data_IF_812091656540
#
_entry.id   IF_812091656540
#
_cell.length_a   1.000
_cell.length_b   1.000
_cell.length_c   1.000
_cell.angle_alpha   90.00
_cell.angle_beta   90.00
_cell.angle_gamma   90.00
#
_symmetry.space_group_name_H-M   'P 1'
#
loop_
_entity.id
_entity.type
_entity.pdbx_description
1 polymer ?
#
# COMPACT_ATOMS: atom_id res chain seq x y z
N UNK A 1 20.88 -14.43 -14.73
CA UNK A 1 19.51 -14.27 -15.58
C UNK A 1 18.49 -14.94 -14.59
N UNK A 2 17.88 -16.33 -14.47
CA UNK A 2 17.20 -16.97 -13.65
C UNK A 2 16.71 -16.31 -12.68
N UNK A 3 17.77 -15.78 -11.33
CA UNK A 3 17.44 -14.84 -10.50
C UNK A 3 16.57 -13.89 -10.48
N UNK A 4 17.03 -12.80 -11.72
CA UNK A 4 15.82 -11.83 -11.66
C UNK A 4 14.43 -12.22 -12.45
N UNK A 5 14.22 -12.90 -13.06
CA UNK A 5 12.90 -13.95 -13.51
C UNK A 5 12.31 -14.16 -12.45
N UNK A 6 12.70 -14.68 -11.35
CA UNK A 6 12.27 -15.31 -9.94
C UNK A 6 12.11 -14.30 -9.20
N UNK A 7 12.59 -13.09 -9.02
CA UNK A 7 12.16 -11.99 -8.46
C UNK A 7 11.53 -11.54 -8.67
N UNK A 8 11.20 -10.91 -9.74
CA UNK A 8 10.04 -10.40 -10.24
C UNK A 8 8.51 -11.10 -10.57
N UNK A 9 8.76 -12.98 -11.24
CA UNK A 9 7.42 -13.72 -10.77
C UNK A 9 7.57 -13.82 -9.47
N UNK A 10 7.93 -13.99 -8.55
CA UNK A 10 7.69 -14.03 -7.12
C UNK A 10 6.91 -13.28 -6.56
N UNK A 11 7.44 -12.21 -6.92
CA UNK A 11 7.80 -10.81 -6.30
C UNK A 11 5.75 -10.22 -6.90
N UNK A 12 5.43 -10.16 -7.95
CA UNK A 12 4.33 -9.63 -8.55
C UNK A 12 3.14 -10.42 -7.94
N UNK A 13 3.44 -12.45 -7.82
CA UNK A 13 2.86 -13.15 -7.51
C UNK A 13 2.15 -12.96 -5.81
N UNK A 14 3.32 -12.89 -5.03
CA UNK A 14 2.85 -12.91 -3.76
C UNK A 14 2.40 -10.69 -4.07
N UNK A 15 2.62 -9.85 -4.53
CA UNK A 15 1.50 -8.78 -4.44
C UNK A 15 0.62 -9.15 -4.77
N UNK A 16 -0.10 -9.89 -5.70
CA UNK A 16 -1.17 -10.22 -6.18
C UNK A 16 -2.18 -10.90 -5.62
N UNK A 17 -1.78 -11.54 -4.29
CA UNK A 17 -2.34 -11.72 -3.38
C UNK A 17 -3.63 -10.24 -2.48
N UNK A 18 -4.66 -10.32 -2.46
CA UNK A 18 -5.47 -9.72 -2.64
C UNK A 18 -5.58 -9.58 -0.98
N UNK A 19 -5.25 -9.59 0.24
CA UNK A 19 -5.23 -9.80 1.88
C UNK A 19 -6.93 -9.73 2.24
N UNK A 20 -6.94 -8.06 1.88
CA UNK A 20 -8.62 -7.56 1.87
C UNK A 20 -9.79 -8.45 0.97
N UNK A 21 -9.74 -8.76 -0.25
CA UNK A 21 -10.41 -9.75 -0.91
C UNK A 21 -10.48 -11.07 -0.05
N UNK A 22 -9.53 -11.52 0.10
CA UNK A 22 -9.23 -12.68 1.06
C UNK A 22 -10.00 -13.02 1.87
N UNK A 23 -9.80 -11.58 2.70
CA UNK A 23 -10.22 -11.78 4.33
C UNK A 23 -11.96 -11.43 4.10
N UNK A 24 -12.52 -10.52 3.16
CA UNK A 24 -13.75 -9.67 3.08
C UNK A 24 -15.02 -11.17 2.59
N UNK A 25 -14.04 -12.19 1.68
CA UNK A 25 -14.66 -13.02 0.59
C UNK A 25 -15.05 -13.80 1.87
N UNK A 26 -13.96 -13.99 2.70
CA UNK A 26 -14.26 -15.50 3.85
C UNK A 26 -14.93 -14.54 4.97
N UNK A 27 -15.50 -13.51 4.99
CA UNK A 27 -16.57 -12.85 6.27
C UNK A 27 -17.99 -12.98 4.97
N UNK A 28 -17.92 -13.32 3.91
CA UNK A 28 -19.45 -13.49 2.96
C UNK A 28 -19.70 -11.93 1.94
N UNK A 29 -18.92 -11.66 2.21
CA UNK A 29 -18.71 -9.94 1.63
C UNK A 29 -18.00 -9.45 0.63
N UNK A 30 -17.95 -8.84 -0.45
CA UNK A 30 -16.90 -8.34 -1.17
C UNK A 30 -16.41 -7.27 -1.44
N UNK A 31 -15.74 -6.37 -0.62
CA UNK A 31 -15.12 -5.14 0.00
C UNK A 31 -14.99 -4.49 -1.44
N UNK A 32 -14.84 -4.79 -2.58
CA UNK A 32 -15.10 -4.14 -3.80
C UNK A 32 -16.35 -3.66 -4.41
N UNK A 33 -17.36 -4.21 -4.03
CA UNK A 33 -18.59 -3.88 -3.82
C UNK A 33 -19.19 -2.60 -2.91
N UNK A 34 -18.41 -2.42 -2.11
CA UNK A 34 -18.59 -1.52 -0.82
C UNK A 34 -17.91 -0.47 -0.92
N UNK A 35 -18.10 0.37 0.08
CA UNK A 35 -17.86 1.73 0.76
C UNK A 35 -17.39 2.21 -0.86
N UNK A 36 -15.73 2.47 -0.79
CA UNK A 36 -15.13 3.01 -1.59
C UNK A 36 -14.84 2.26 -3.11
N UNK A 37 -15.26 0.97 -2.76
CA UNK A 37 -14.89 -0.39 -3.79
C UNK A 37 -13.47 -0.32 -3.49
N UNK A 38 -12.71 0.23 -3.30
CA UNK A 38 -10.95 0.10 -3.80
C UNK A 38 -10.68 -1.21 -2.44
N UNK A 39 -10.05 -2.29 -2.61
CA UNK A 39 -9.38 -3.48 -2.49
C UNK A 39 -8.34 -3.38 -1.45
N UNK A 40 -8.01 -2.69 0.08
CA UNK A 40 -7.13 -2.17 0.57
C UNK A 40 -7.90 -1.96 1.94
N UNK A 41 -6.62 -1.48 2.67
CA UNK A 41 -6.95 -1.77 4.18
C UNK A 41 -8.13 -0.44 4.95
N UNK A 42 -7.93 0.96 4.36
CA UNK A 42 -8.76 1.83 4.78
C UNK A 42 -9.96 1.63 4.43
N UNK A 43 -10.86 0.87 3.38
CA UNK A 43 -11.97 0.77 2.52
C UNK A 43 -12.58 -0.61 3.88
N UNK A 44 -11.61 -1.67 4.31
CA UNK A 44 -11.64 -2.80 4.91
C UNK A 44 -11.89 -2.03 6.90
N UNK A 45 -11.50 -1.21 6.79
CA UNK A 45 -11.70 -0.12 7.87
C UNK A 45 -13.04 0.00 7.75
N UNK A 46 -13.29 0.79 6.94
CA UNK A 46 -14.61 1.32 6.65
C UNK A 46 -15.94 0.61 6.88
N UNK A 47 -15.82 -0.36 5.60
CA UNK A 47 -17.46 -1.56 6.27
C UNK A 47 -16.98 -2.24 6.82
N UNK A 48 -15.75 -2.81 7.34
CA UNK A 48 -15.77 -4.53 7.90
C UNK A 48 -15.17 -3.90 9.59
N UNK A 49 -14.83 -3.34 9.90
CA UNK A 49 -14.11 -2.17 10.96
C UNK A 49 -12.94 -2.00 10.97
N UNK A 50 -11.77 -1.09 12.05
CA UNK A 50 -10.61 -1.26 12.37
C UNK A 50 -9.90 -2.47 12.29
N UNK A 51 -10.29 -3.28 12.85
CA UNK A 51 -9.56 -4.87 13.11
C UNK A 51 -9.25 -5.17 11.65
N UNK A 52 -10.36 -5.25 10.55
CA UNK A 52 -9.89 -5.99 9.37
C UNK A 52 -9.27 -4.98 8.53
N UNK A 53 -9.44 -3.87 9.11
CA UNK A 53 -8.35 -2.94 7.75
C UNK A 53 -6.97 -2.79 8.66
N UNK A 54 -6.64 -3.13 9.83
CA UNK A 54 -5.55 -3.42 10.34
C UNK A 54 -4.75 -4.94 9.99
N UNK A 55 -5.55 -6.01 9.47
CA UNK A 55 -5.17 -7.39 9.32
C UNK A 55 -4.66 -6.96 8.04
N UNK A 56 -5.50 -6.18 7.13
CA UNK A 56 -5.18 -6.07 5.60
C UNK A 56 -3.96 -5.54 6.09
N UNK A 57 -3.96 -4.41 6.60
CA UNK A 57 -2.56 -3.40 6.61
C UNK A 57 -1.45 -4.28 6.64
N UNK A 58 -1.45 -4.90 7.58
CA UNK A 58 -0.05 -5.97 8.01
C UNK A 58 -0.29 -7.09 6.90
N UNK A 59 -1.18 -7.51 6.52
CA UNK A 59 -1.08 -8.86 5.32
C UNK A 59 -0.03 -8.23 3.99
N UNK A 60 -1.14 -6.79 3.84
CA UNK A 60 -0.27 -6.63 2.66
C UNK A 60 1.46 -5.94 2.81
N UNK A 61 1.57 -5.38 4.21
CA UNK A 61 2.91 -4.91 4.54
C UNK A 61 3.65 -6.81 4.79
N UNK A 62 3.60 -7.37 5.28
CA UNK A 62 4.37 -8.93 5.11
C UNK A 62 4.31 -9.66 3.73
N UNK A 63 3.56 -9.29 3.10
CA UNK A 63 3.45 -10.15 1.43
C UNK A 63 4.69 -9.09 0.67
N UNK A 64 4.55 -7.51 1.10
CA UNK A 64 5.96 -6.62 0.58
C UNK A 64 7.29 -7.26 1.13
N UNK A 65 7.49 -7.39 2.57
CA UNK A 65 8.33 -8.17 3.07
C UNK A 65 9.76 -8.97 2.91
N UNK A 66 8.02 -10.14 2.40
CA UNK A 66 8.60 -11.62 1.78
C UNK A 66 9.31 -11.16 0.36
N UNK A 67 8.18 -10.42 -0.37
CA UNK A 67 8.93 -10.06 -2.02
C UNK A 67 9.98 -9.56 -1.61
N UNK A 68 10.22 -8.59 -1.15
CA UNK A 68 11.46 -7.59 -1.27
C UNK A 68 12.81 -8.39 -0.34
N UNK A 69 12.65 -9.23 0.69
CA UNK A 69 13.83 -10.21 0.91
C UNK A 69 14.13 -11.11 0.47
N UNK A 70 13.28 -11.51 -0.40
CA UNK A 70 13.72 -12.63 -1.69
C UNK A 70 14.54 -12.14 -2.72
N UNK A 71 14.05 -10.90 -3.19
CA UNK A 71 14.80 -10.41 -3.86
C UNK A 71 16.23 -9.91 -4.02
N UNK A 72 16.10 -9.66 -2.22
CA UNK A 72 17.57 -8.64 -1.90
C UNK A 72 18.67 -9.98 -1.70
N UNK A 73 17.90 -10.88 -1.12
CA UNK A 73 18.86 -12.67 -0.57
C UNK A 73 19.64 -12.92 -2.01
N UNK A 74 18.90 -12.44 -3.39
CA UNK A 74 19.43 -12.78 -4.44
C UNK A 74 20.13 -12.24 -5.16
N UNK A 75 19.97 -10.57 -5.07
CA UNK A 75 20.45 -9.84 -5.90
C UNK A 75 20.99 -8.70 -5.33
N UNK A 76 20.80 -8.60 -3.88
CA UNK A 76 21.14 -7.20 -3.33
C UNK A 76 19.82 -6.19 -3.69
N UNK A 77 20.51 -5.12 -3.38
CA UNK A 77 19.94 -4.06 -3.61
C UNK A 77 19.15 -3.76 -5.36
N UNK A 78 19.46 -4.76 -5.82
CA UNK A 78 18.86 -4.90 -7.17
C UNK A 78 17.70 -5.45 -7.02
N UNK A 79 17.90 -6.64 -6.39
CA UNK A 79 16.88 -7.62 -5.95
C UNK A 79 15.68 -6.99 -5.18
N UNK A 80 16.00 -6.06 -4.27
CA UNK A 80 15.16 -5.54 -3.13
C UNK A 80 14.22 -4.60 -4.42
N UNK A 81 15.29 -4.12 -5.11
CA UNK A 81 14.36 -3.11 -6.15
C UNK A 81 13.58 -3.61 -6.90
N UNK A 82 13.72 -4.46 -7.32
CA UNK A 82 13.13 -5.58 -8.65
C UNK A 82 11.92 -6.44 -8.07
N UNK A 83 11.94 -7.10 -6.69
CA UNK A 83 10.85 -7.64 -5.66
C UNK A 83 9.98 -6.57 -5.27
N UNK A 84 10.36 -5.38 -5.33
CA UNK A 84 9.87 -4.25 -4.32
C UNK A 84 8.32 -3.56 -5.29
N UNK A 85 9.56 -3.47 -6.78
CA UNK A 85 8.63 -3.28 -7.78
C UNK A 85 7.19 -3.86 -8.61
N UNK A 86 7.95 -5.36 -8.24
CA UNK A 86 6.97 -6.61 -8.92
C UNK A 86 5.90 -6.47 -8.00
N UNK A 87 6.61 -6.39 -6.60
CA UNK A 87 5.07 -6.89 -5.56
C UNK A 87 4.16 -5.27 -5.64
N UNK A 88 4.48 -4.06 -5.55
CA UNK A 88 3.82 -2.78 -5.39
C UNK A 88 2.55 -2.93 -6.99
N UNK A 89 3.49 -3.08 -8.04
CA UNK A 89 2.96 -3.79 -9.53
C UNK A 89 1.26 -4.18 -9.48
N UNK A 90 2.03 -5.93 -8.42
CA UNK A 90 0.82 -6.61 -8.41
C UNK A 90 -0.18 -6.44 -7.37
N UNK A 91 0.29 -5.63 -6.45
CA UNK A 91 -0.94 -5.36 -5.17
C UNK A 91 -2.09 -4.23 -6.58
N UNK A 92 -1.30 -3.50 -6.84
CA UNK A 92 -1.91 -2.55 -7.69
C UNK A 92 -2.91 -2.98 -8.65
N UNK A 93 -2.16 -4.17 -9.94
CA UNK A 93 -3.07 -4.98 -10.91
C UNK A 93 -2.83 -6.18 -10.35
N UNK A 94 -3.35 -6.86 -9.63
CA UNK A 94 -3.78 -8.37 -9.29
C UNK A 94 -3.93 -9.17 -9.87
N UNK A 95 -3.13 -10.13 -10.75
CA UNK A 95 -3.51 -11.34 -11.53
C UNK A 95 -4.86 -12.05 -11.01
N UNK A 96 -5.01 -12.37 -10.04
CA UNK A 96 -5.91 -13.37 -9.55
C UNK A 96 -7.38 -12.32 -9.01
N UNK A 97 -7.39 -11.32 -9.55
CA UNK A 97 -8.10 -10.33 -9.28
C UNK A 97 -8.80 -9.04 -10.52
N UNK A 98 -8.63 -10.14 -11.77
CA UNK A 98 -8.90 -8.98 -12.97
C UNK A 98 -8.34 -7.75 -13.08
N UNK A 99 -7.04 -7.73 -12.35
CA UNK A 99 -6.10 -6.98 -12.34
C UNK A 99 -6.86 -5.43 -11.68
N UNK A 100 -8.11 -5.16 -10.81
CA UNK A 100 -8.72 -4.35 -10.02
C UNK A 100 -7.81 -4.58 -8.66
N UNK A 101 -7.07 -4.07 -8.13
CA UNK A 101 -6.15 -4.16 -6.67
C UNK A 101 -6.49 -2.48 -5.76
N UNK A 102 -5.17 -3.07 -4.71
CA UNK A 102 -5.39 -1.32 -4.02
C UNK A 102 -4.71 -0.40 -4.30
N UNK A 103 -4.22 0.99 -3.53
CA UNK A 103 -4.03 1.62 -4.69
C UNK A 103 -2.08 1.96 -3.86
N UNK A 104 -1.86 0.78 -3.14
CA UNK A 104 -0.14 0.30 -3.12
C UNK A 104 0.34 1.34 -1.69
N UNK A 105 -0.96 2.10 -0.66
CA UNK A 105 -0.36 2.56 0.95
C UNK A 105 0.61 1.86 1.01
N UNK A 106 -0.44 0.33 1.74
CA UNK A 106 0.22 -0.10 2.56
C UNK A 106 1.59 -1.14 1.92
N UNK A 107 1.60 -1.57 0.92
CA UNK A 107 2.28 -1.71 0.50
C UNK A 107 4.26 -0.77 0.59
N UNK A 108 3.37 0.60 -0.23
CA UNK A 108 4.88 1.46 -0.47
C UNK A 108 5.19 1.83 1.11
N UNK A 109 4.57 2.16 2.04
CA UNK A 109 4.71 2.08 3.65
C UNK A 109 5.79 1.31 4.03
N UNK A 110 5.99 -0.07 3.36
CA UNK A 110 6.80 -1.45 4.55
C UNK A 110 7.68 -0.93 3.08
N UNK A 111 7.67 -0.84 1.67
CA UNK A 111 8.91 -0.16 1.16
C UNK A 111 9.65 0.65 1.45
N UNK A 112 9.34 1.95 2.21
CA UNK A 112 9.54 2.93 2.68
C UNK A 112 10.54 2.23 3.81
N UNK A 113 10.39 1.47 4.94
CA UNK A 113 10.90 1.21 5.65
C UNK A 113 12.60 0.48 5.18
N UNK A 114 12.28 -0.83 3.88
CA UNK A 114 13.45 -1.36 3.60
C UNK A 114 14.24 -0.82 2.75
N UNK A 115 13.56 0.56 2.38
CA UNK A 115 14.61 1.29 1.71
C UNK A 115 15.86 1.99 2.42
N UNK A 116 15.22 2.37 3.22
CA UNK A 116 15.94 3.14 4.28
C UNK A 116 14.91 3.23 5.65
N UNK A 117 15.27 2.93 6.87
CA UNK A 117 14.38 3.24 8.38
C UNK A 117 14.25 4.40 8.39
N UNK A 118 14.59 5.94 8.01
CA UNK A 118 14.89 7.28 8.03
C UNK A 118 13.68 7.51 7.06
N UNK A 119 14.02 7.01 6.10
CA UNK A 119 12.67 7.51 4.94
C UNK A 119 11.09 6.86 5.34
N UNK A 120 11.28 5.82 5.93
CA UNK A 120 10.04 4.95 6.45
C UNK A 120 9.80 6.28 7.19
N UNK A 121 10.03 6.61 8.70
CA UNK A 121 9.87 7.85 9.40
C UNK A 121 9.11 8.61 8.77
N UNK A 122 9.71 9.69 7.57
CA UNK A 122 9.37 10.63 7.22
C UNK A 122 8.22 9.94 6.48
N UNK A 123 8.23 9.13 5.92
CA UNK A 123 6.68 8.68 5.02
C UNK A 123 5.68 8.89 6.06
N UNK A 124 5.66 7.72 7.02
CA UNK A 124 4.81 7.62 8.07
C UNK A 124 4.64 8.28 8.92
N UNK A 125 5.28 9.72 9.02
CA UNK A 125 5.02 10.86 10.21
C UNK A 125 4.31 12.07 9.18
N UNK A 126 4.60 12.11 7.60
CA UNK A 126 4.20 12.76 6.55
C UNK A 126 2.33 11.97 6.55
N UNK A 127 2.47 11.04 6.30
CA UNK A 127 1.36 10.55 5.96
C UNK A 127 0.22 10.43 7.36
N UNK A 128 0.50 10.43 8.76
CA UNK A 128 -0.43 10.92 9.82
C UNK A 128 -0.80 12.50 9.74
N UNK A 129 0.73 12.71 9.54
CA UNK A 129 0.15 14.77 9.73
C UNK A 129 -1.19 15.01 8.78
N UNK A 130 -0.40 14.98 7.79
CA UNK A 130 -1.58 15.32 6.38
C UNK A 130 -2.74 14.34 6.60
N UNK A 131 -3.01 12.97 7.37
CA UNK A 131 -4.29 12.11 7.10
C UNK A 131 -5.12 12.90 8.64
N UNK A 132 -4.14 13.04 9.63
CA UNK A 132 -4.86 13.42 11.20
C UNK A 132 -5.84 14.33 10.64
N UNK A 133 -4.71 15.90 10.56
CA UNK A 133 -4.58 17.47 10.49
C UNK A 133 -6.07 17.45 9.45
N UNK A 134 -5.97 16.86 8.01
CA UNK A 134 -7.06 16.86 6.99
C UNK A 134 -8.73 16.21 7.43
N UNK A 135 -8.22 14.87 8.42
CA UNK A 135 -8.98 13.75 8.71
C UNK A 135 -9.51 13.13 7.11
N UNK A 136 -8.69 12.90 6.17
CA UNK A 136 -8.55 12.19 5.08
C UNK A 136 -7.20 11.68 4.19
N UNK A 137 -7.74 10.46 4.78
CA UNK A 137 -5.96 9.10 4.20
C UNK A 137 -6.01 9.52 3.16
N UNK A 138 -6.42 9.67 2.14
CA UNK A 138 -6.02 9.93 0.86
C UNK A 138 -5.25 11.04 0.66
N UNK A 139 -5.02 11.81 1.29
CA UNK A 139 -4.06 13.35 1.49
C UNK A 139 -2.91 12.85 2.36
N UNK A 140 -3.08 12.10 3.85
CA UNK A 140 -1.77 11.20 3.74
C UNK A 140 -1.39 10.51 3.13
N UNK A 141 -1.84 9.72 2.23
CA UNK A 141 -1.12 8.66 1.32
C UNK A 141 -0.82 9.68 0.09
N UNK A 142 -1.20 10.69 -0.08
CA UNK A 142 -0.47 11.42 -1.51
C UNK A 142 0.76 12.15 -0.88
N UNK A 143 0.95 12.44 0.26
CA UNK A 143 1.93 13.22 1.03
C UNK A 143 3.09 12.45 1.33
N UNK A 144 2.75 11.15 2.08
CA UNK A 144 3.06 10.18 1.79
C UNK A 144 4.33 9.35 0.83
N UNK A 145 3.59 9.03 -0.34
CA UNK A 145 3.96 9.09 -1.70
C UNK A 145 4.89 10.28 -2.05
N UNK A 146 4.88 11.41 -1.55
CA UNK A 146 5.39 12.19 -2.39
C UNK A 146 7.18 12.21 -1.28
N UNK A 147 6.83 11.85 0.40
CA UNK A 147 7.85 11.63 0.99
C UNK A 147 8.87 10.59 0.71
N UNK A 148 8.23 9.00 0.08
CA UNK A 148 9.73 8.18 0.31
C UNK A 148 10.31 8.58 -0.97
N UNK A 149 10.17 9.29 -2.05
CA UNK A 149 10.89 10.22 -2.77
C UNK A 149 11.96 11.16 -2.57
N UNK A 150 11.93 12.20 -1.73
CA UNK A 150 12.11 12.86 -0.90
C UNK A 150 13.41 12.85 0.01
N UNK A 151 12.45 11.57 0.88
CA UNK A 151 13.57 11.02 2.24
C UNK A 151 14.48 10.54 0.76
N UNK A 152 14.84 9.96 -0.28
CA UNK A 152 15.45 8.46 -0.41
C UNK A 152 16.53 10.10 -0.96
N UNK A 153 15.88 10.75 -1.62
CA UNK A 153 16.76 11.68 -2.13
C UNK A 153 17.71 12.44 -0.92
N UNK A 154 17.00 12.92 0.36
CA UNK A 154 17.63 13.88 1.83
C UNK A 154 19.00 12.42 1.92
N UNK A 155 18.48 11.21 2.05
CA UNK A 155 19.09 9.93 2.87
C UNK A 155 20.34 9.34 1.62
N UNK A 156 20.48 10.29 0.63
CA UNK A 156 21.02 9.55 -0.29
C UNK A 156 20.99 7.78 -0.29
N UNK A 157 20.10 7.67 -0.43
CA UNK A 157 20.11 6.07 -0.50
C UNK A 157 20.66 5.33 -2.53
N UNK A 158 21.18 4.27 -2.70
CA UNK A 158 21.43 3.44 -3.55
C UNK A 158 20.58 4.03 -4.55
N UNK A 159 21.54 3.94 -5.66
CA UNK A 159 20.26 4.29 -7.10
C UNK A 159 19.31 2.89 -7.18
N UNK A 160 19.30 1.92 -7.19
CA UNK A 160 18.23 0.99 -6.94
C UNK A 160 16.86 1.41 -5.85
N UNK A 161 17.40 1.89 -4.96
CA UNK A 161 16.56 2.31 -3.56
C UNK A 161 15.47 3.39 -4.46
N UNK A 162 16.20 4.22 -4.68
CA UNK A 162 15.71 5.53 -5.30
C UNK A 162 14.49 4.85 -5.97
N UNK A 163 14.98 4.22 -7.31
CA UNK A 163 14.80 3.95 -8.86
C UNK A 163 13.03 3.23 -7.83
N UNK A 164 12.95 2.15 -7.00
CA UNK A 164 12.03 1.70 -6.28
C UNK A 164 11.13 2.49 -5.59
N UNK A 165 11.78 3.79 -4.75
CA UNK A 165 10.71 4.79 -4.29
C UNK A 165 10.19 5.62 -5.34
N UNK A 166 11.13 5.94 -6.25
CA UNK A 166 9.94 6.85 -7.51
C UNK A 166 8.90 6.24 -8.38
N UNK A 167 9.14 4.86 -8.25
CA UNK A 167 7.99 3.86 -9.16
C UNK A 167 6.61 3.45 -7.93
N UNK A 168 7.15 3.53 -7.09
CA UNK A 168 6.29 3.39 -5.52
C UNK A 168 5.53 4.67 -5.38
N UNK A 169 6.48 6.27 -5.72
CA UNK A 169 5.75 7.51 -5.51
C UNK A 169 4.79 7.51 -6.73
N UNK A 170 4.76 7.06 -7.93
CA UNK A 170 4.24 7.25 -9.06
C UNK A 170 3.28 6.18 -9.40
N UNK A 171 3.03 5.59 -8.92
CA UNK A 171 2.21 3.85 -8.81
C UNK A 171 1.17 4.76 -7.57
N UNK A 172 1.31 4.95 -6.66
CA UNK A 172 0.56 5.41 -5.53
C UNK A 172 -0.34 6.64 -6.08
N UNK A 173 0.52 7.88 -6.04
CA UNK A 173 -0.23 8.46 -6.87
C UNK A 173 -0.72 8.52 -8.24
N UNK A 174 -0.54 7.55 -9.11
CA UNK A 174 -1.95 7.24 -10.40
C UNK A 174 -2.72 6.40 -9.60
N UNK A 175 -2.82 5.82 -8.23
CA UNK A 175 -3.92 5.06 -8.23
C UNK A 175 -4.72 5.88 -7.28
N UNK A 176 -4.16 6.99 -6.79
CA UNK A 176 -5.10 8.53 -5.94
C UNK A 176 -5.70 9.12 -7.36
N UNK A 177 -5.61 9.09 -8.41
CA UNK A 177 -5.95 9.82 -9.45
C UNK A 177 -7.49 10.56 -9.16
N UNK A 178 -8.60 9.35 -8.86
CA UNK A 178 -9.92 10.08 -8.46
C UNK A 178 -9.88 10.56 -7.37
N UNK A 179 -9.30 10.26 -6.16
CA UNK A 179 -8.83 11.10 -4.49
C UNK A 179 -8.43 12.63 -5.21
N UNK A 180 -7.35 12.69 -6.21
CA UNK A 180 -7.11 14.18 -6.03
C UNK A 180 -8.22 15.02 -6.56
N UNK A 181 -8.73 14.37 -7.50
CA UNK A 181 -10.17 14.84 -8.07
C UNK A 181 -11.03 15.08 -7.35
N UNK A 182 -10.96 14.42 -6.03
CA UNK A 182 -12.34 15.13 -5.11
C UNK A 182 -11.70 15.85 -3.96
N UNK A 183 -10.63 15.69 -4.10
CA UNK A 183 -9.59 16.84 -2.94
C UNK A 183 -9.45 17.76 -3.59
N UNK A 184 -9.28 18.41 -5.09
CA UNK A 184 -9.38 19.63 -5.77
C UNK A 184 -10.72 20.29 -5.73
N UNK A 185 -11.96 19.07 -5.64
CA UNK A 185 -13.37 19.78 -5.66
C UNK A 185 -13.80 19.58 -4.69
N UNK A 186 -13.19 19.73 -3.27
CA UNK A 186 -13.53 19.55 -1.93
C UNK A 186 -14.51 18.32 -1.14
N UNK A 187 -15.14 17.78 -2.13
CA UNK A 187 -15.99 16.58 -2.03
C UNK A 187 -15.30 15.06 -1.79
N UNK A 188 -13.90 15.09 -1.17
CA UNK A 188 -13.09 13.89 -0.50
C UNK A 188 -13.48 13.07 0.76
N UNK A 189 -14.23 12.67 1.17
CA UNK A 189 -14.86 11.81 2.18
C UNK A 189 -13.85 11.81 3.11
N UNK A 190 -14.78 12.27 4.55
CA UNK A 190 -14.23 12.19 5.97
C UNK A 190 -13.86 10.55 6.10
N UNK A 191 -12.58 10.56 6.55
CA UNK A 191 -12.04 8.71 6.99
C UNK A 191 -12.77 8.36 8.68
N UNK A 192 -13.97 7.95 7.73
CA UNK A 192 -14.53 7.28 9.17
C UNK A 192 -15.06 5.49 9.32
N UNK A 193 -14.59 4.84 10.43
CA UNK A 193 -14.44 3.50 10.57
C UNK A 193 -15.47 3.28 10.66
N UNK A 194 -16.27 1.91 10.95
CA UNK A 194 -17.24 1.46 11.09
C UNK A 194 -17.16 1.21 12.46
N UNK A 195 -18.22 2.06 13.28
CA UNK A 195 -17.85 2.15 14.75
C UNK A 195 -18.38 0.26 15.10
N UNK A 196 -17.75 -0.58 16.12
CA UNK A 196 -18.32 -1.59 16.75
C UNK A 196 -19.11 -0.79 17.62
N UNK A 197 -20.91 -1.61 16.83
CA UNK A 197 -21.94 -1.36 18.11
C UNK A 197 -21.64 -2.48 19.07
N UNK A 198 -21.50 -1.90 20.11
CA UNK A 198 -21.85 -3.00 21.37
C UNK A 198 -23.05 -3.57 20.66
N UNK A 199 -23.26 -4.62 20.90
CA UNK A 199 -24.31 -5.50 20.90
C UNK A 199 -24.97 -5.45 22.15
N UNK A 200 -25.37 -4.45 22.46
CA UNK A 200 -26.42 -4.45 23.71
C UNK A 200 -27.47 -5.95 23.59
N UNK A 201 -27.36 -7.29 24.59
CA UNK A 201 -27.76 -8.11 24.90
C UNK A 201 -28.87 -7.42 25.43
N UNK A 202 -29.67 -7.17 24.62
CA UNK A 202 -31.41 -7.89 25.47
C UNK A 202 -31.86 -9.08 25.62
#
# INVERSE_FOLDING_TARGET
MWAWVLTAVVGYLLGSISVSVCLSVGMGRDVRKEGSGNAGATNMARVFGMKAGVITLLGDMVKAALAVLLGYLLLGDMGLMAGGIACIVGHCFPVFHQFKGGKGVSVGGLLSLMIDWRVGLLVFGSFGLFAVGSKKVSLGSICGAVAITVGSLIFHVSTPRLILAVVAMCLVIFQHRGNIKRLLNGTEPDFKPKSIRKTENA
#
